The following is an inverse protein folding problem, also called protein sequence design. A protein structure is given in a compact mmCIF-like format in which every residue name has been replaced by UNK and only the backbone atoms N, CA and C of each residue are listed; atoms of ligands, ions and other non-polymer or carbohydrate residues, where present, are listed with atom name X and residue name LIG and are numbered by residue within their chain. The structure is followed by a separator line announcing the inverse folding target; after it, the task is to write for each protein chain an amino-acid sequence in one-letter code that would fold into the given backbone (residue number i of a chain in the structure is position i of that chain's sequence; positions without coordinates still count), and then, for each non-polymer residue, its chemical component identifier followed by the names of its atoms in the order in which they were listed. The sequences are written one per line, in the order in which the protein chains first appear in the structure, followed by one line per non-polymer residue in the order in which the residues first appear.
data_IF_065291424424
#
_entry.id   IF_065291424424
#
_cell.length_a   1.000
_cell.length_b   1.000
_cell.length_c   1.000
_cell.angle_alpha   90.00
_cell.angle_beta   90.00
_cell.angle_gamma   90.00
#
_symmetry.space_group_name_H-M   'P 1'
#
loop_
_entity.id
_entity.type
_entity.pdbx_description
1 polymer ?
#
# COMPACT_ATOMS: atom_id res chain seq x y z
N UNK A 1 -12.03 -21.18 -10.75
CA UNK A 1 -12.41 -19.61 -10.47
C UNK A 1 -12.52 -19.34 -9.02
N UNK A 2 -12.79 -18.13 -8.86
CA UNK A 2 -12.63 -17.90 -7.77
C UNK A 2 -14.06 -18.62 -7.17
N UNK A 3 -14.23 -18.97 -5.81
CA UNK A 3 -15.63 -19.35 -5.17
C UNK A 3 -15.85 -18.58 -4.17
N UNK A 4 -15.16 -18.44 -3.00
CA UNK A 4 -15.23 -17.80 -1.83
C UNK A 4 -13.66 -16.43 -1.42
N UNK A 5 -14.12 -15.31 -1.02
CA UNK A 5 -12.94 -14.68 -1.09
C UNK A 5 -13.22 -13.58 0.46
N UNK A 6 -12.28 -13.24 1.09
CA UNK A 6 -12.24 -12.01 2.09
C UNK A 6 -11.24 -11.65 2.50
N UNK A 7 -11.30 -10.21 2.40
CA UNK A 7 -10.49 -9.12 2.44
C UNK A 7 -10.36 -8.56 4.20
N UNK A 8 -9.29 -8.98 4.57
CA UNK A 8 -9.12 -8.78 5.91
C UNK A 8 -7.91 -6.99 5.93
N UNK A 9 -8.48 -6.38 6.97
CA UNK A 9 -7.82 -5.03 6.87
C UNK A 9 -7.24 -5.01 8.86
N UNK A 10 -6.12 -5.19 8.70
CA UNK A 10 -5.84 -4.95 10.12
C UNK A 10 -5.25 -3.61 10.53
N UNK A 11 -5.51 -3.47 12.01
CA UNK A 11 -5.28 -1.96 12.14
C UNK A 11 -3.48 -2.08 12.90
N UNK A 12 -2.92 -1.74 12.08
CA UNK A 12 -1.65 -1.49 12.40
C UNK A 12 -0.87 -0.22 12.55
N UNK A 13 -2.04 0.65 12.84
CA UNK A 13 -2.12 2.27 13.43
C UNK A 13 -1.58 3.03 11.85
N UNK A 14 -0.48 4.05 11.45
CA UNK A 14 -0.02 4.60 10.61
C UNK A 14 0.36 3.48 9.82
N UNK A 15 -0.07 2.69 8.99
CA UNK A 15 0.77 1.53 7.95
C UNK A 15 -0.47 0.71 7.44
N UNK A 16 0.05 0.22 6.47
CA UNK A 16 -0.70 -0.87 5.74
C UNK A 16 -0.46 -2.03 6.33
N UNK A 17 -1.71 -3.11 6.45
CA UNK A 17 -1.45 -4.24 6.03
C UNK A 17 -3.38 -5.03 6.04
N UNK A 18 -2.82 -5.86 4.78
CA UNK A 18 -4.77 -6.65 4.17
C UNK A 18 -4.41 -8.07 3.78
N UNK A 19 -4.85 -8.77 4.03
CA UNK A 19 -4.96 -10.19 4.27
C UNK A 19 -5.77 -10.34 2.79
N UNK A 20 -5.71 -10.94 1.39
CA UNK A 20 -7.08 -11.72 1.20
C UNK A 20 -6.94 -12.65 1.07
N UNK A 21 -7.77 -13.85 1.61
CA UNK A 21 -8.10 -15.10 1.57
C UNK A 21 -9.11 -15.55 0.25
N UNK A 22 -8.73 -16.48 -0.39
CA UNK A 22 -10.03 -16.46 -1.21
C UNK A 22 -9.56 -18.48 -0.97
N UNK A 23 -11.01 -18.74 -1.56
CA UNK A 23 -11.17 -20.70 -2.18
C UNK A 23 -11.32 -20.23 -3.63
N UNK A 24 -11.09 -21.67 -4.34
CA UNK A 24 -11.34 -21.67 -5.63
C UNK A 24 -11.88 -23.38 -6.15
N UNK A 25 -12.30 -23.54 -6.94
CA UNK A 25 -13.73 -23.89 -7.35
C UNK A 25 -13.18 -25.56 -6.85
N UNK A 26 -11.46 -25.70 -7.08
CA UNK A 26 -11.14 -27.06 -6.53
C UNK A 26 -10.92 -27.24 -5.27
N UNK A 27 -11.23 -26.18 -4.48
CA UNK A 27 -11.30 -26.17 -2.86
C UNK A 27 -9.85 -25.79 -2.42
N UNK A 28 -8.84 -25.58 -3.58
CA UNK A 28 -7.30 -24.69 -3.14
C UNK A 28 -7.91 -23.43 -2.28
N UNK A 29 -7.16 -23.01 -1.21
CA UNK A 29 -7.34 -22.21 -0.25
C UNK A 29 -5.94 -21.45 -0.60
N UNK A 30 -6.14 -20.04 -0.60
CA UNK A 30 -4.90 -19.07 -1.07
C UNK A 30 -4.95 -18.33 -0.27
N UNK A 31 -3.66 -17.30 0.23
CA UNK A 31 -3.71 -16.59 1.74
C UNK A 31 -2.41 -15.85 0.89
N UNK A 32 -2.70 -14.19 1.01
CA UNK A 32 -1.92 -13.11 -0.02
C UNK A 32 -1.88 -12.40 1.50
N UNK A 33 -1.37 -11.62 1.72
CA UNK A 33 -0.58 -10.27 2.86
C UNK A 33 0.09 -9.58 1.72
N UNK A 34 -0.52 -8.15 1.93
CA UNK A 34 -0.38 -7.44 0.89
C UNK A 34 -0.10 -6.03 2.14
N UNK A 35 1.46 -6.09 2.64
CA UNK A 35 2.26 -4.84 3.22
C UNK A 35 1.80 -5.76 4.85
N UNK A 36 2.72 -4.88 5.46
CA UNK A 36 2.66 -5.76 7.26
C UNK A 36 2.00 -4.46 8.55
N UNK A 37 2.44 -3.47 7.75
CA UNK A 37 2.68 -2.35 8.99
C UNK A 37 3.96 -1.76 9.61
N UNK A 38 4.59 -1.43 10.09
CA UNK A 38 5.52 -0.99 10.85
C UNK A 38 6.28 -2.29 11.98
N UNK A 39 7.60 -2.56 11.94
CA UNK A 39 8.14 -3.11 12.60
C UNK A 39 7.55 -3.59 14.30
N UNK A 40 7.13 -2.29 14.71
CA UNK A 40 6.32 -2.36 16.18
C UNK A 40 5.24 -2.87 16.37
N UNK A 41 4.54 -2.66 14.86
CA UNK A 41 3.31 -3.27 14.91
C UNK A 41 2.72 -4.82 14.49
N UNK A 42 4.25 -5.25 14.33
CA UNK A 42 3.99 -6.95 13.65
C UNK A 42 3.21 -7.50 14.22
N UNK A 43 3.71 -7.58 15.87
CA UNK A 43 3.18 -8.65 16.54
C UNK A 43 1.44 -8.42 16.54
N UNK A 44 0.81 -7.55 16.14
CA UNK A 44 -0.97 -7.42 15.30
C UNK A 44 -1.02 -8.50 14.40
N UNK A 45 -0.25 -8.60 13.30
CA UNK A 45 -0.56 -8.94 12.17
C UNK A 45 -0.14 -10.24 12.76
N UNK A 46 1.06 -11.17 13.21
CA UNK A 46 1.12 -11.95 13.65
C UNK A 46 -0.24 -12.72 14.44
N UNK A 47 -0.49 -11.66 15.42
CA UNK A 47 -1.72 -12.66 16.47
C UNK A 47 -2.81 -12.55 15.43
N UNK A 48 -3.07 -11.80 14.37
CA UNK A 48 -4.26 -11.94 13.17
C UNK A 48 -4.10 -13.20 12.56
N UNK A 49 -2.90 -13.33 12.00
CA UNK A 49 -2.88 -14.59 11.36
C UNK A 49 -2.66 -15.83 11.86
N UNK A 50 -2.27 -15.83 13.23
CA UNK A 50 -2.07 -17.25 14.17
C UNK A 50 -3.87 -17.63 14.48
N UNK A 51 -4.20 -16.35 14.69
CA UNK A 51 -6.09 -16.46 15.31
C UNK A 51 -6.90 -17.09 13.73
N UNK A 52 -6.52 -16.51 13.21
CA UNK A 52 -8.35 -16.30 11.93
C UNK A 52 -7.66 -17.43 10.98
N UNK A 53 -6.10 -17.69 10.25
CA UNK A 53 -5.60 -18.65 9.57
C UNK A 53 -4.37 -19.87 9.82
N UNK A 54 -5.34 -20.17 11.24
CA UNK A 54 -3.89 -21.21 11.61
C UNK A 54 -3.75 -22.70 10.80
N UNK A 55 -3.00 -22.60 10.87
CA UNK A 55 -2.43 -23.99 10.03
C UNK A 55 -2.28 -23.55 8.31
N UNK A 56 -2.13 -22.68 8.12
CA UNK A 56 -2.12 -22.22 6.70
C UNK A 56 -0.78 -21.18 6.48
N UNK A 57 -0.40 -20.53 5.56
CA UNK A 57 0.64 -20.52 5.18
C UNK A 57 0.08 -19.40 3.95
N UNK A 58 1.28 -18.03 4.07
CA UNK A 58 1.21 -17.20 3.26
C UNK A 58 1.84 -17.22 2.07
N UNK A 59 0.68 -17.88 0.78
CA UNK A 59 1.50 -18.05 -0.37
C UNK A 59 2.16 -16.88 -0.64
N UNK A 60 1.67 -16.13 -0.80
CA UNK A 60 2.72 -14.61 -1.64
C UNK A 60 2.14 -13.22 -0.41
N UNK A 61 3.43 -13.12 0.00
CA UNK A 61 3.34 -11.28 0.51
C UNK A 61 3.87 -10.51 -0.71
N UNK A 62 3.38 -9.30 -0.70
CA UNK A 62 3.26 -8.01 -1.30
C UNK A 62 3.75 -6.78 -0.85
N UNK A 63 4.72 -5.99 -0.69
CA UNK A 63 5.70 -5.27 -0.14
C UNK A 63 5.35 -4.25 -1.29
N UNK A 64 4.52 -3.00 -0.89
CA UNK A 64 4.60 -2.21 -2.31
C UNK A 64 5.03 -1.10 -2.43
N UNK A 65 5.95 -1.01 -1.29
CA UNK A 65 7.40 0.17 -1.45
C UNK A 65 8.25 -0.04 -0.41
N UNK A 66 9.23 0.59 -0.33
CA UNK A 66 9.70 0.29 1.22
C UNK A 66 9.85 1.28 2.15
N UNK A 67 8.97 1.82 2.64
CA UNK A 67 8.90 2.02 3.37
C UNK A 67 8.58 1.81 4.83
N UNK A 68 9.05 1.89 6.17
CA UNK A 68 8.87 1.26 7.05
C UNK A 68 7.38 0.75 7.54
N UNK A 69 6.70 1.54 7.31
CA UNK A 69 5.06 1.54 7.58
C UNK A 69 4.34 0.78 6.77
N UNK A 70 5.17 -0.05 5.77
CA UNK A 70 4.53 -1.05 4.64
C UNK A 70 5.46 -2.99 5.07
N UNK A 71 6.88 -1.99 5.09
CA UNK A 71 7.30 -3.65 5.04
C UNK A 71 7.75 -4.11 6.51
N UNK A 72 7.58 -3.27 7.85
CA UNK A 72 8.52 -3.52 9.02
C UNK A 72 8.12 -4.36 9.43
N UNK A 73 6.33 -4.55 9.41
CA UNK A 73 5.96 -6.35 9.90
C UNK A 73 6.56 -7.26 9.24
N UNK A 74 6.83 -7.31 7.84
CA UNK A 74 7.52 -8.50 7.41
C UNK A 74 8.77 -8.74 8.22
N UNK A 75 9.53 -7.76 8.24
CA UNK A 75 10.82 -7.93 9.12
C UNK A 75 10.64 -8.92 10.31
N UNK A 76 9.46 -7.78 10.85
CA UNK A 76 9.47 -8.78 12.66
C UNK A 76 8.93 -10.15 12.29
N UNK A 77 8.26 -10.92 11.31
CA UNK A 77 7.55 -12.10 11.14
C UNK A 77 8.81 -13.06 10.48
N UNK A 78 9.34 -12.49 9.75
CA UNK A 78 10.37 -13.25 9.28
C UNK A 78 11.79 -13.90 10.34
N UNK A 79 12.10 -12.51 11.17
CA UNK A 79 12.69 -12.95 12.46
C UNK A 79 11.94 -14.29 12.91
N UNK A 80 11.46 -13.76 13.49
CA UNK A 80 10.88 -15.46 14.15
C UNK A 80 10.39 -16.38 13.49
N UNK A 81 10.15 -16.32 12.20
CA UNK A 81 10.18 -17.63 11.20
C UNK A 81 11.67 -18.40 11.32
N UNK A 82 13.00 -17.46 10.92
CA UNK A 82 14.54 -18.00 11.05
C UNK A 82 14.80 -18.24 12.92
N UNK A 83 14.31 -17.58 13.65
CA UNK A 83 14.56 -18.34 15.02
C UNK A 83 13.49 -19.40 15.58
N UNK A 84 12.73 -19.91 14.76
CA UNK A 84 12.12 -20.88 14.78
C UNK A 84 11.02 -20.81 15.75
N UNK A 85 10.48 -19.41 16.03
CA UNK A 85 9.31 -19.37 17.17
C UNK A 85 8.34 -20.25 16.84
N UNK A 86 7.26 -21.11 17.64
CA UNK A 86 5.88 -21.66 17.26
C UNK A 86 4.97 -20.83 17.08
N UNK A 87 5.45 -19.95 17.23
CA UNK A 87 3.85 -18.57 16.29
C UNK A 87 4.45 -18.60 15.75
N UNK A 88 5.85 -18.30 14.80
CA UNK A 88 5.90 -18.14 13.89
C UNK A 88 5.08 -18.76 12.60
N UNK A 89 4.53 -17.35 11.17
CA UNK A 89 4.04 -17.83 10.10
C UNK A 89 4.49 -17.99 9.43
N UNK A 90 4.39 -19.03 8.51
CA UNK A 90 4.98 -19.85 7.23
C UNK A 90 5.05 -18.27 5.96
N UNK A 91 5.56 -18.11 5.55
CA UNK A 91 5.55 -17.77 4.14
C UNK A 91 6.11 -18.29 3.08
N UNK A 92 5.91 -18.29 2.18
CA UNK A 92 6.24 -19.00 0.79
C UNK A 92 7.01 -17.89 -0.40
N UNK A 93 6.79 -16.74 -0.24
CA UNK A 93 7.51 -15.78 -1.29
C UNK A 93 6.85 -14.69 -1.74
N UNK A 94 7.84 -13.77 -2.00
CA UNK A 94 7.15 -12.34 -1.77
C UNK A 94 7.46 -11.13 -3.12
N UNK A 95 6.82 -10.28 -3.29
CA UNK A 95 6.49 -9.48 -4.63
C UNK A 95 6.80 -8.47 -3.79
N UNK A 96 8.08 -7.71 -4.27
CA UNK A 96 8.48 -6.19 -3.71
C UNK A 96 9.59 -5.95 -4.86
N UNK A 97 10.24 -4.67 -4.93
CA UNK A 97 10.72 -3.71 -5.76
C UNK A 97 11.95 -3.25 -5.00
N UNK A 98 13.00 -3.44 -5.43
CA UNK A 98 14.39 -3.18 -4.62
C UNK A 98 14.91 -2.44 -5.71
N UNK A 99 15.22 -1.04 -4.77
CA UNK A 99 15.87 0.11 -5.65
C UNK A 99 17.50 -0.14 -6.07
N UNK A 100 18.09 -0.88 -5.31
CA UNK A 100 19.35 -1.01 -5.38
C UNK A 100 19.74 -1.93 -6.32
N UNK A 101 18.84 -2.69 -6.57
CA UNK A 101 18.86 -3.39 -8.24
C UNK A 101 19.11 -2.24 -9.69
N UNK A 102 18.41 -1.38 -8.91
CA UNK A 102 18.01 -0.14 -10.44
C UNK A 102 18.56 0.75 -10.31
N UNK A 103 19.94 0.96 -9.52
CA UNK A 103 20.33 2.36 -8.84
C UNK A 103 22.32 1.90 -8.56
N UNK A 104 22.60 2.27 -9.97
CA UNK A 104 24.19 2.22 -10.10
C UNK A 104 25.26 3.35 -8.85
N UNK A 105 25.99 2.63 -7.85
CA UNK A 105 26.60 4.09 -7.40
C UNK A 105 28.17 4.52 -8.82
N UNK A 106 28.06 4.14 -9.89
CA UNK A 106 29.21 4.20 -10.55
C UNK A 106 28.38 5.87 -11.32
N UNK A 107 27.46 5.54 -11.73
CA UNK A 107 26.64 7.32 -11.84
C UNK A 107 26.57 8.37 -11.38
N UNK A 108 27.54 8.56 -10.01
CA UNK A 108 27.33 9.10 -9.25
C UNK A 108 28.76 9.73 -9.37
N UNK A 109 28.69 11.34 -9.95
CA UNK A 109 30.27 12.00 -10.09
C UNK A 109 30.99 12.33 -8.42
N UNK A 110 30.45 12.97 -7.89
CA UNK A 110 30.40 13.67 -6.82
C UNK A 110 30.55 13.13 -5.32
N UNK A 111 32.43 13.06 -4.74
CA UNK A 111 31.90 11.66 -3.52
C UNK A 111 30.67 12.14 -2.34
N UNK A 112 30.56 13.03 -1.92
CA UNK A 112 29.81 13.39 -1.33
C UNK A 112 28.75 12.82 -1.59
N UNK A 113 27.68 12.83 -2.79
CA UNK A 113 26.49 12.58 -3.13
C UNK A 113 26.77 10.91 -3.33
N UNK A 114 27.32 10.06 -3.71
CA UNK A 114 28.13 8.92 -3.67
C UNK A 114 27.90 8.42 -1.88
N UNK A 115 27.97 9.38 -0.94
CA UNK A 115 28.31 8.63 0.24
C UNK A 115 27.00 9.03 0.65
N UNK A 116 26.10 10.01 0.70
CA UNK A 116 24.74 10.13 0.93
C UNK A 116 24.06 8.96 -0.01
N UNK A 117 23.94 8.78 -0.76
CA UNK A 117 23.35 7.69 -1.70
C UNK A 117 23.53 6.25 -1.29
N UNK A 118 24.95 5.82 -0.90
CA UNK A 118 25.75 4.54 -0.20
C UNK A 118 24.71 4.91 1.19
N UNK A 119 24.65 5.41 1.76
CA UNK A 119 23.90 5.35 3.10
C UNK A 119 22.62 5.42 2.96
N UNK A 120 21.69 5.81 1.93
CA UNK A 120 20.15 5.54 1.40
C UNK A 120 19.71 4.18 1.40
N UNK A 121 20.92 3.87 0.13
CA UNK A 121 20.38 2.64 0.16
C UNK A 121 20.79 1.74 1.02
N UNK A 122 21.36 1.85 2.15
CA UNK A 122 22.00 0.66 3.02
C UNK A 122 20.59 0.90 4.42
N UNK A 123 19.82 2.14 3.82
CA UNK A 123 18.91 2.61 4.94
C UNK A 123 17.15 1.78 3.97
N UNK A 124 17.13 1.44 3.19
CA UNK A 124 16.03 0.91 2.36
C UNK A 124 15.34 -0.39 3.11
N UNK A 125 14.95 -1.00 2.82
CA UNK A 125 14.25 -1.89 4.00
C UNK A 125 14.83 -2.66 4.95
N UNK A 126 15.45 -1.55 5.61
CA UNK A 126 16.41 -1.96 6.70
C UNK A 126 15.79 -1.31 8.00
N UNK A 127 15.63 -1.77 9.18
CA UNK A 127 14.48 -1.42 10.53
C UNK A 127 15.75 -2.33 11.87
N UNK A 128 15.43 -1.33 12.45
CA UNK A 128 16.65 -2.20 13.95
C UNK A 128 17.88 -3.44 13.58
N UNK A 129 18.32 -2.30 12.61
CA UNK A 129 19.75 -3.02 12.02
C UNK A 129 19.54 -4.53 10.78
N UNK A 130 18.11 -5.20 10.92
CA UNK A 130 17.89 -5.87 9.75
C UNK A 130 17.47 -4.99 8.54
N UNK A 131 18.07 -5.77 7.71
CA UNK A 131 17.50 -5.74 6.31
C UNK A 131 16.98 -6.73 5.50
N UNK A 132 15.53 -6.47 5.23
CA UNK A 132 14.35 -7.20 4.81
C UNK A 132 14.94 -8.62 3.82
N UNK A 133 15.54 -8.00 3.04
CA UNK A 133 16.15 -8.84 1.73
C UNK A 133 17.44 -9.89 2.30
N UNK A 134 18.36 -9.65 2.83
CA UNK A 134 19.41 -10.57 3.94
C UNK A 134 18.58 -11.55 4.45
N UNK A 135 17.71 -11.00 5.28
CA UNK A 135 16.45 -11.52 6.23
C UNK A 135 15.74 -12.75 5.33
N UNK A 136 15.23 -12.06 3.89
CA UNK A 136 14.48 -13.33 3.15
C UNK A 136 15.88 -14.57 2.12
N UNK A 137 17.01 -13.90 2.19
CA UNK A 137 18.14 -15.01 1.97
C UNK A 137 18.52 -16.47 3.06
N UNK A 138 18.37 -15.20 4.60
CA UNK A 138 18.89 -16.35 5.43
C UNK A 138 17.40 -17.59 5.63
N UNK A 139 15.96 -17.04 5.54
CA UNK A 139 14.88 -17.45 5.29
C UNK A 139 14.58 -18.64 4.31
N UNK A 140 15.58 -18.19 3.46
CA UNK A 140 15.95 -18.98 1.65
C UNK A 140 13.90 -19.05 1.35
N UNK A 141 13.74 -18.00 1.37
CA UNK A 141 12.51 -17.51 0.96
C UNK A 141 12.22 -16.30 -0.18
N UNK A 142 12.28 -17.28 -1.48
CA UNK A 142 12.08 -16.14 -2.88
C UNK A 142 11.77 -15.15 -3.22
N UNK A 143 12.39 -14.25 -3.30
CA UNK A 143 11.27 -12.74 -3.93
C UNK A 143 11.46 -12.79 -5.33
N UNK A 144 10.45 -11.92 -6.09
CA UNK A 144 10.63 -11.23 -7.47
C UNK A 144 10.27 -10.03 -7.47
N UNK A 145 10.72 -8.96 -7.99
CA UNK A 145 10.01 -7.62 -8.49
C UNK A 145 8.54 -8.12 -9.60
N UNK A 146 7.59 -6.67 -9.18
CA UNK A 146 6.49 -6.91 -9.46
C UNK A 146 5.91 -5.57 -10.36
N UNK A 147 6.36 -5.63 -11.47
CA UNK A 147 5.77 -4.67 -12.31
C UNK A 147 4.41 -4.57 -13.53
N UNK A 148 3.98 -3.90 -13.77
CA UNK A 148 3.16 -3.64 -14.27
C UNK A 148 3.83 -3.79 -16.72
N UNK A 149 3.63 -4.89 -16.95
CA UNK A 149 3.97 -5.12 -18.45
C UNK A 149 2.74 -5.20 -19.16
N UNK A 150 2.52 -4.73 -20.21
CA UNK A 150 2.11 -4.12 -21.76
C UNK A 150 0.77 -5.40 -21.63
N UNK A 151 -0.25 -5.51 -20.87
CA UNK A 151 -1.79 -6.03 -20.94
C UNK A 151 -1.46 -7.24 -20.21
N UNK A 152 -0.07 -8.07 -19.84
CA UNK A 152 0.00 -9.18 -19.14
C UNK A 152 0.08 -9.16 -17.71
N UNK A 153 -0.56 -10.03 -17.16
CA UNK A 153 -0.08 -10.37 -15.83
C UNK A 153 1.28 -10.46 -15.66
N UNK A 154 1.82 -9.43 -14.92
CA UNK A 154 3.56 -9.74 -15.08
C UNK A 154 3.67 -11.12 -14.19
N UNK A 155 4.62 -11.54 -14.89
CA UNK A 155 4.88 -12.79 -14.50
C UNK A 155 6.06 -12.86 -14.69
N UNK A 156 7.29 -12.15 -13.49
CA UNK A 156 8.35 -11.91 -13.76
C UNK A 156 9.07 -13.07 -12.92
N UNK A 157 9.62 -13.70 -13.88
CA UNK A 157 10.29 -14.99 -13.53
C UNK A 157 9.36 -16.66 -13.53
N UNK A 158 9.48 -17.64 -14.75
CA UNK A 158 9.07 -19.35 -14.63
C UNK A 158 8.70 -19.90 -13.51
N UNK A 159 8.95 -18.96 -12.14
CA UNK A 159 8.85 -19.69 -10.77
C UNK A 159 7.89 -18.75 -10.13
N UNK A 160 7.27 -17.57 -10.39
CA UNK A 160 6.12 -16.58 -9.87
C UNK A 160 5.07 -16.55 -10.81
N UNK A 161 4.77 -17.81 -10.93
CA UNK A 161 3.50 -17.47 -11.83
C UNK A 161 2.05 -16.76 -11.25
N UNK A 162 2.18 -15.87 -11.98
CA UNK A 162 0.80 -15.33 -11.98
C UNK A 162 -0.56 -15.28 -12.34
N UNK A 163 -0.07 -17.05 -12.85
CA UNK A 163 -1.07 -17.91 -13.36
C UNK A 163 -2.14 -18.71 -12.43
N UNK A 164 -0.58 -18.50 -10.90
CA UNK A 164 -1.02 -19.54 -9.61
C UNK A 164 -1.85 -17.66 -8.74
N UNK A 165 -2.17 -16.64 -9.05
CA UNK A 165 -2.56 -15.67 -8.20
C UNK A 165 -3.56 -15.39 -9.03
N UNK A 166 -4.86 -16.08 -9.14
CA UNK A 166 -6.06 -15.71 -9.79
C UNK A 166 -6.82 -14.53 -9.19
N UNK A 167 -7.08 -13.57 -10.38
CA UNK A 167 -7.65 -12.63 -9.93
C UNK A 167 -6.73 -11.20 -9.49
N UNK A 168 -5.62 -11.95 -9.54
CA UNK A 168 -4.37 -10.73 -9.52
C UNK A 168 -3.95 -9.92 -10.55
N UNK A 169 -4.14 -8.23 -10.27
CA UNK A 169 -3.21 -7.78 -11.80
C UNK A 169 -2.01 -6.63 -11.25
N UNK A 170 -1.13 -6.78 -11.55
CA UNK A 170 -0.60 -5.45 -11.12
C UNK A 170 -0.22 -4.68 -12.19
N UNK A 171 -1.01 -3.03 -11.91
CA UNK A 171 -1.47 -2.26 -12.71
C UNK A 171 -0.07 -1.19 -12.82
N UNK A 172 0.91 -1.02 -11.81
CA UNK A 172 2.04 -0.48 -11.97
C UNK A 172 2.99 -0.80 -10.60
N UNK A 173 4.09 -0.43 -10.71
CA UNK A 173 4.81 0.47 -11.69
C UNK A 173 4.90 -0.01 -12.86
N UNK A 174 5.27 0.29 -14.39
CA UNK A 174 5.71 -0.28 -15.18
C UNK A 174 7.47 0.01 -14.78
N UNK A 175 8.03 -1.18 -15.40
CA UNK A 175 9.47 -1.61 -15.15
C UNK A 175 10.68 0.31 -15.57
N UNK A 176 10.08 0.85 -16.34
CA UNK A 176 10.58 1.93 -16.91
C UNK A 176 10.31 2.98 -16.35
N UNK A 177 8.89 3.17 -15.69
CA UNK A 177 8.59 4.27 -14.86
C UNK A 177 9.13 4.48 -13.61
N UNK A 178 9.45 2.72 -12.87
CA UNK A 178 9.56 2.29 -11.64
C UNK A 178 11.61 2.96 -12.09
N UNK A 179 11.97 2.37 -12.92
CA UNK A 179 13.63 2.59 -12.99
C UNK A 179 14.03 4.24 -13.05
N UNK A 180 12.89 5.20 -13.48
CA UNK A 180 13.23 6.81 -13.83
C UNK A 180 13.13 7.14 -12.49
N UNK A 181 11.57 6.54 -11.62
CA UNK A 181 12.13 7.03 -9.62
C UNK A 181 13.52 6.64 -9.34
N UNK A 182 13.54 5.32 -9.97
CA UNK A 182 15.15 5.12 -8.96
C UNK A 182 16.54 5.97 -8.66
N UNK A 183 16.43 6.68 -10.55
CA UNK A 183 16.83 7.79 -11.22
C UNK A 183 17.17 8.82 -10.13
N UNK A 184 15.24 9.01 -10.24
CA UNK A 184 15.42 10.60 -9.26
C UNK A 184 15.74 10.37 -8.21
N UNK A 185 15.19 9.35 -7.60
CA UNK A 185 15.90 9.08 -6.35
C UNK A 185 17.25 9.04 -5.98
N UNK A 186 18.39 8.75 -6.84
CA UNK A 186 19.92 9.53 -6.55
C UNK A 186 19.83 10.80 -6.62
N UNK A 187 18.85 11.66 -7.07
CA UNK A 187 19.19 13.14 -7.50
C UNK A 187 18.39 13.46 -6.21
N UNK A 188 17.57 13.04 -5.54
CA UNK A 188 16.69 13.63 -4.15
C UNK A 188 17.31 14.14 -3.43
N UNK A 189 17.82 15.48 -3.05
CA UNK A 189 18.05 15.75 -2.00
C UNK A 189 16.97 15.86 -1.07
N UNK A 190 17.09 14.92 0.30
CA UNK A 190 16.50 14.93 1.11
C UNK A 190 16.00 16.01 1.91
N UNK A 191 14.55 16.46 0.82
CA UNK A 191 13.99 17.24 1.97
C UNK A 191 13.12 16.71 2.89
N UNK A 192 13.15 17.12 4.44
CA UNK A 192 12.65 16.42 5.00
C UNK A 192 11.19 16.69 4.99
N UNK A 193 10.17 15.59 4.97
CA UNK A 193 8.80 16.23 5.07
C UNK A 193 8.80 16.67 6.17
N UNK A 194 8.33 18.04 5.98
CA UNK A 194 8.32 19.19 7.15
C UNK A 194 6.79 18.55 7.85
N UNK A 195 6.80 17.55 8.82
CA UNK A 195 5.70 17.39 9.30
C UNK A 195 5.02 18.59 9.78
N UNK A 196 3.75 18.32 8.80
CA UNK A 196 2.57 19.11 9.60
C UNK A 196 2.83 19.72 10.85
N UNK A 197 3.06 20.50 11.63
CA UNK A 197 3.09 20.63 13.29
C UNK A 197 1.16 19.86 13.31
N UNK A 198 1.59 19.57 14.66
CA UNK A 198 0.31 19.46 14.84
C UNK A 198 -0.96 20.14 15.58
N UNK A 199 -0.72 20.99 14.99
CA UNK A 199 -1.70 22.52 15.32
C UNK A 199 -1.73 23.30 14.00
N UNK A 200 -2.36 22.11 12.50
CA UNK A 200 -2.98 22.88 11.79
C UNK A 200 -4.23 22.59 12.52
N UNK A 201 -4.67 22.98 13.72
CA UNK A 201 -6.49 23.43 13.13
C UNK A 201 -6.69 24.05 12.23
N UNK A 202 -7.83 23.50 11.57
CA UNK A 202 -8.55 24.19 10.61
C UNK A 202 -9.07 25.12 10.82
N UNK A 203 -8.32 26.19 10.83
CA UNK A 203 -8.47 28.12 10.76
C UNK A 203 -9.47 27.66 9.89
N UNK A 204 -10.82 28.19 10.61
CA UNK A 204 -12.15 28.28 9.81
C UNK A 204 -12.24 29.48 8.49
N UNK A 205 -11.74 28.51 7.36
CA UNK A 205 -11.57 29.64 6.63
C UNK A 205 -13.27 30.48 5.87
N UNK A 206 -13.14 31.43 6.15
CA UNK A 206 -14.25 32.36 5.67
C UNK A 206 -15.27 31.80 4.80
N UNK A 207 -14.60 31.15 3.52
CA UNK A 207 -15.31 30.99 2.68
C UNK A 207 -15.54 29.56 2.32
N UNK A 208 -15.42 28.69 3.80
CA UNK A 208 -15.37 27.38 3.91
C UNK A 208 -17.28 26.92 3.48
N UNK A 209 -17.30 26.13 2.29
CA UNK A 209 -18.63 25.58 2.06
C UNK A 209 -18.83 24.42 1.83
N UNK A 210 -18.95 23.63 2.78
CA UNK A 210 -19.26 22.59 2.70
C UNK A 210 -19.96 21.75 1.32
N UNK A 211 -19.18 21.66 0.46
CA UNK A 211 -19.67 21.34 -0.98
C UNK A 211 -18.49 20.24 -1.99
N UNK A 212 -19.26 19.63 -2.95
CA UNK A 212 -18.48 18.33 -3.85
C UNK A 212 -17.53 20.11 -4.05
N UNK A 213 -17.57 20.70 -4.62
CA UNK A 213 -16.95 22.17 -5.58
C UNK A 213 -15.91 22.73 -4.08
N UNK A 214 -16.13 22.77 -3.51
CA UNK A 214 -15.19 23.26 -2.37
C UNK A 214 -13.94 22.20 -2.04
N UNK A 215 -13.96 21.06 -2.01
CA UNK A 215 -13.31 19.89 -1.23
C UNK A 215 -12.17 19.30 -2.98
N UNK A 216 -13.00 19.13 -4.16
CA UNK A 216 -12.49 18.78 -5.18
C UNK A 216 -11.64 19.95 -5.60
N UNK A 217 -11.83 21.43 -5.45
CA UNK A 217 -10.71 22.47 -5.91
C UNK A 217 -9.37 22.31 -4.58
N UNK A 218 -9.92 21.57 -3.74
CA UNK A 218 -8.84 22.05 -2.19
C UNK A 218 -7.83 20.98 -2.55
N UNK A 219 -8.70 19.95 -3.45
CA UNK A 219 -7.39 18.38 -3.76
C UNK A 219 -6.93 18.81 -4.93
N UNK A 220 -7.26 19.41 -6.03
CA UNK A 220 -6.81 19.88 -7.30
C UNK A 220 -5.70 20.93 -6.93
N UNK A 221 -5.47 21.78 -6.35
CA UNK A 221 -4.68 22.76 -5.39
C UNK A 221 -3.50 22.15 -4.71
N UNK A 222 -3.88 21.13 -4.11
CA UNK A 222 -2.68 20.68 -3.44
C UNK A 222 -1.93 20.19 -3.90
N UNK A 223 -0.25 20.29 -3.68
CA UNK A 223 0.81 19.79 -4.17
C UNK A 223 0.64 18.83 -4.54
N UNK A 224 1.46 18.04 -5.47
CA UNK A 224 1.65 16.29 -5.53
C UNK A 224 2.75 15.78 -4.70
N UNK A 225 2.39 14.68 -4.49
CA UNK A 225 3.57 13.40 -3.65
C UNK A 225 4.91 13.94 -4.25
N UNK A 226 5.76 14.16 -3.74
CA UNK A 226 7.49 14.22 -4.00
C UNK A 226 8.10 13.21 -3.98
N UNK A 227 7.79 12.25 -3.09
CA UNK A 227 8.52 11.11 -2.69
C UNK A 227 8.48 10.24 -3.81
N UNK A 228 9.86 9.66 -4.38
CA UNK A 228 10.32 8.60 -4.97
C UNK A 228 9.87 7.52 -4.80
N UNK A 229 9.88 6.72 -3.16
CA UNK A 229 9.41 5.34 -2.75
C UNK A 229 7.79 5.42 -3.25
N UNK A 230 6.74 6.38 -2.99
CA UNK A 230 5.52 6.68 -2.53
C UNK A 230 5.04 6.43 -4.22
N UNK A 231 5.98 7.17 -4.82
CA UNK A 231 5.64 7.15 -6.68
C UNK A 231 5.74 5.89 -7.29
N UNK A 232 6.88 4.87 -6.37
CA UNK A 232 7.23 3.77 -7.33
C UNK A 232 6.18 2.33 -6.87
N UNK A 233 5.14 2.60 -5.92
CA UNK A 233 4.56 1.70 -5.33
C UNK A 233 3.48 0.66 -6.31
N UNK A 234 3.87 -0.75 -5.62
CA UNK A 234 3.17 -1.37 -6.68
C UNK A 234 1.65 -1.03 -5.95
N UNK A 235 1.03 -0.67 -7.19
CA UNK A 235 -0.80 -0.69 -7.68
C UNK A 235 -0.85 -2.07 -8.00
N UNK A 236 -1.80 -2.92 -6.66
CA UNK A 236 -2.74 -3.81 -7.19
C UNK A 236 -3.98 -4.18 -6.81
N UNK A 237 -4.43 -4.46 -8.13
CA UNK A 237 -5.92 -4.83 -9.27
C UNK A 237 -6.13 -6.27 -8.40
N UNK A 238 -7.10 -6.74 -7.60
CA UNK A 238 -7.67 -7.67 -7.11
C UNK A 238 -9.42 -7.63 -7.39
N UNK A 239 -9.25 -8.52 -8.18
CA UNK A 239 -10.45 -9.07 -9.07
C UNK A 239 -11.14 -10.29 -9.33
N UNK A 240 -12.31 -10.83 -7.59
CA UNK A 240 -12.35 -12.21 -7.56
C UNK A 240 -13.78 -12.46 -9.02
N UNK A 241 -14.74 -11.51 -9.07
CA UNK A 241 -15.84 -11.23 -9.58
C UNK A 241 -15.70 -9.93 -10.48
N UNK A 242 -16.50 -10.08 -11.96
CA UNK A 242 -16.70 -8.73 -13.02
C UNK A 242 -16.88 -7.54 -12.07
N UNK A 243 -17.73 -7.39 -11.89
CA UNK A 243 -18.36 -6.33 -10.82
C UNK A 243 -17.64 -6.06 -9.17
N UNK A 244 -17.02 -7.04 -9.21
CA UNK A 244 -15.99 -6.66 -7.78
C UNK A 244 -14.34 -6.22 -8.02
N UNK A 245 -13.80 -5.21 -7.86
CA UNK A 245 -12.55 -4.50 -8.21
C UNK A 245 -12.43 -3.99 -7.02
N UNK A 246 -11.11 -4.85 -6.55
CA UNK A 246 -10.54 -4.47 -5.03
C UNK A 246 -9.00 -3.62 -5.11
N UNK A 247 -8.55 -2.48 -4.90
CA UNK A 247 -7.76 -1.25 -5.73
C UNK A 247 -6.58 -1.55 -4.19
N UNK A 248 -6.17 -1.92 -4.46
CA UNK A 248 -4.61 -1.45 -3.68
C UNK A 248 -3.47 -1.01 -3.98
N UNK A 249 -3.51 0.17 -3.20
CA UNK A 249 -2.44 1.86 -4.00
C UNK A 249 -1.18 1.80 -3.72
N UNK A 250 -0.72 1.37 -2.50
CA UNK A 250 0.18 1.61 -1.82
C UNK A 250 0.17 2.70 -1.38
N UNK A 251 1.19 3.57 -1.12
CA UNK A 251 1.51 5.11 -1.45
C UNK A 251 1.05 5.94 -2.71
N UNK A 252 0.74 5.62 -3.56
CA UNK A 252 1.36 5.90 -5.11
C UNK A 252 0.76 7.31 -5.18
N UNK A 253 1.38 8.10 -5.87
CA UNK A 253 0.92 9.56 -5.97
C UNK A 253 0.07 9.36 -7.26
N UNK A 254 -0.45 10.57 -7.87
CA UNK A 254 -1.32 11.14 -8.83
C UNK A 254 -0.23 10.68 -10.08
N UNK A 255 0.78 11.34 -10.32
CA UNK A 255 1.74 10.54 -11.18
C UNK A 255 1.83 9.47 -11.53
N UNK A 256 1.65 7.91 -10.46
CA UNK A 256 1.80 6.86 -10.59
C UNK A 256 0.69 6.15 -11.12
N UNK A 257 -0.74 6.81 -11.11
CA UNK A 257 -1.46 6.48 -11.96
C UNK A 257 -1.87 7.27 -13.38
N UNK A 258 -0.91 8.11 -13.61
CA UNK A 258 -0.86 9.27 -15.01
C UNK A 258 -0.07 8.03 -16.10
N UNK A 259 0.96 7.52 -14.73
CA UNK A 259 1.82 6.86 -15.99
C UNK A 259 1.48 5.13 -16.42
N UNK A 260 0.64 4.70 -15.88
CA UNK A 260 -0.10 3.39 -16.42
C UNK A 260 -0.65 3.41 -17.55
N UNK A 261 -0.38 2.44 -18.10
CA UNK A 261 -1.00 1.74 -19.50
C UNK A 261 -2.15 2.29 -19.68
N UNK A 262 -2.49 2.81 -20.75
CA UNK A 262 -3.95 2.82 -20.89
C UNK A 262 -5.42 2.12 -20.43
N UNK A 263 -4.47 1.35 -20.67
CA UNK A 263 -5.83 -0.73 -20.40
C UNK A 263 -5.36 -0.49 -18.87
N UNK A 264 -4.24 -0.84 -18.30
CA UNK A 264 -4.56 -0.56 -16.68
C UNK A 264 -5.30 0.35 -16.16
N UNK A 265 -5.39 1.55 -16.98
CA UNK A 265 -6.07 3.13 -15.98
C UNK A 265 -8.04 2.49 -16.32
N UNK A 266 -7.84 2.11 -17.62
CA UNK A 266 -9.24 1.30 -17.74
C UNK A 266 -9.72 0.39 -16.74
N UNK A 267 -8.79 -0.84 -16.27
CA UNK A 267 -8.85 -1.39 -14.89
C UNK A 267 -9.42 -0.61 -13.58
N UNK A 268 -9.12 0.50 -13.43
CA UNK A 268 -9.05 1.30 -12.73
C UNK A 268 -10.39 1.80 -12.46
N UNK A 269 -11.11 1.95 -13.38
CA UNK A 269 -12.23 2.63 -13.37
C UNK A 269 -13.57 2.20 -12.25
N UNK A 270 -14.16 2.58 -12.09
CA UNK A 270 -15.66 1.86 -11.42
C UNK A 270 -15.22 1.14 -10.10
N UNK A 271 -14.18 1.46 -8.98
CA UNK A 271 -13.62 0.38 -8.35
C UNK A 271 -14.58 0.39 -7.36
N UNK A 272 -15.11 -1.48 -6.62
CA UNK A 272 -15.94 -1.38 -5.70
C UNK A 272 -15.24 -1.33 -4.05
N UNK A 273 -13.92 -1.42 -4.11
CA UNK A 273 -12.78 -0.92 -3.04
C UNK A 273 -12.03 -0.62 -3.46
N UNK A 274 -11.61 0.67 -2.74
CA UNK A 274 -10.20 1.22 -2.49
C UNK A 274 -9.71 1.40 -1.72
N UNK A 275 -8.39 0.92 -1.12
CA UNK A 275 -7.16 1.21 -0.28
C UNK A 275 -6.92 2.91 -0.76
N UNK A 276 -7.21 4.00 -0.24
CA UNK A 276 -6.90 5.10 -0.06
C UNK A 276 -5.10 5.35 0.10
N UNK A 277 -5.11 5.73 -1.16
CA UNK A 277 -3.20 6.22 -1.01
C UNK A 277 -2.59 7.24 -0.25
N UNK A 278 -1.57 6.87 0.18
CA UNK A 278 -0.98 7.63 1.46
C UNK A 278 -1.65 7.79 2.47
N UNK A 279 -2.31 6.82 2.81
CA UNK A 279 -3.52 7.05 4.37
C UNK A 279 -4.24 8.32 4.32
N UNK A 280 -4.52 8.38 3.11
CA UNK A 280 -5.74 9.67 2.66
C UNK A 280 -4.87 11.07 2.34
N UNK A 281 -3.54 11.03 2.23
CA UNK A 281 -2.93 12.66 1.93
C UNK A 281 -4.01 12.71 0.72
N UNK A 282 -3.91 14.48 1.42
CA UNK A 282 -4.35 15.52 -0.27
C UNK A 282 -3.89 15.65 -1.22
N UNK A 283 -2.21 14.77 -1.01
CA UNK A 283 -1.17 14.91 -2.29
C UNK A 283 -1.11 13.67 -3.48
N UNK A 284 -2.10 12.96 -3.14
CA UNK A 284 -2.06 11.17 -3.39
C UNK A 284 -3.53 11.38 -4.69
N UNK A 285 -4.19 12.36 -4.55
CA UNK A 285 -5.82 12.27 -5.20
C UNK A 285 -5.77 13.80 -5.63
N UNK A 286 -6.89 13.47 -6.75
CA UNK A 286 -7.35 14.78 -7.31
C UNK A 286 -9.11 14.98 -7.38
N UNK A 287 -9.89 15.43 -8.08
CA UNK A 287 -11.43 15.46 -8.14
C UNK A 287 -10.95 14.54 -9.58
N UNK A 288 -10.26 14.32 -10.37
CA UNK A 288 -10.13 13.65 -12.14
C UNK A 288 -10.33 12.39 -11.71
N UNK A 289 -9.01 11.52 -10.56
CA UNK A 289 -8.79 10.71 -10.30
C UNK A 289 -9.59 10.00 -9.73
N UNK A 290 -10.39 10.76 -8.77
CA UNK A 290 -11.98 10.42 -8.00
C UNK A 290 -12.96 9.95 -8.47
N UNK A 291 -13.00 10.62 -9.93
CA UNK A 291 -14.08 10.58 -10.29
C UNK A 291 -13.82 9.58 -11.69
N UNK A 292 -12.68 9.38 -11.87
CA UNK A 292 -12.06 8.04 -12.64
C UNK A 292 -12.27 6.60 -11.87
N UNK A 293 -11.73 6.66 -10.87
CA UNK A 293 -11.40 5.37 -9.30
C UNK A 293 -13.43 4.92 -9.14
N UNK A 294 -13.73 6.30 -9.09
CA UNK A 294 -15.52 6.20 -8.54
C UNK A 294 -15.55 5.22 -8.05
N UNK A 295 -14.65 4.88 -6.41
CA UNK A 295 -15.15 4.08 -5.59
C UNK A 295 -16.20 3.64 -4.82
N UNK A 296 -16.64 3.01 -4.33
CA UNK A 296 -18.21 2.73 -3.56
C UNK A 296 -17.66 3.02 -2.19
N UNK A 297 -16.72 2.24 -1.80
CA UNK A 297 -16.03 1.69 -0.31
C UNK A 297 -13.99 2.42 -0.69
N UNK A 298 -14.05 3.01 0.31
CA UNK A 298 -12.76 4.01 0.61
C UNK A 298 -12.29 3.59 1.64
N UNK A 299 -11.09 2.87 1.23
CA UNK A 299 -10.35 2.80 3.24
C UNK A 299 -9.20 3.60 3.34
N UNK A 300 -9.19 3.80 4.46
CA UNK A 300 -8.26 4.75 4.93
C UNK A 300 -7.46 4.04 6.32
N UNK A 301 -5.92 3.79 5.90
CA UNK A 301 -5.14 3.31 7.15
C UNK A 301 -4.54 4.41 7.85
N UNK A 302 -5.25 4.62 9.18
CA UNK A 302 -4.26 5.85 9.82
C UNK A 302 -4.33 5.57 11.45
N UNK A 303 -3.87 6.45 12.80
CA UNK A 303 -4.12 6.66 13.54
C UNK A 303 -4.68 7.76 14.02
N UNK A 304 -4.02 8.62 13.42
CA UNK A 304 -4.56 10.39 13.88
C UNK A 304 -4.63 10.74 12.80
N UNK A 305 -5.59 11.71 12.52
CA UNK A 305 -6.00 12.73 11.64
C UNK A 305 -4.83 14.00 11.62
N UNK A 306 -4.73 14.24 10.71
CA UNK A 306 -3.68 15.78 10.71
C UNK A 306 -2.02 15.40 10.29
N UNK A 307 -1.87 13.83 10.38
CA UNK A 307 -0.60 13.48 10.05
C UNK A 307 -0.46 12.99 8.77
N UNK A 308 -1.14 12.12 8.36
CA UNK A 308 -1.79 11.80 6.76
C UNK A 308 -2.71 12.09 6.18
N UNK A 309 -3.72 11.66 7.28
CA UNK A 309 -5.19 11.81 6.67
C UNK A 309 -5.70 13.35 6.52
N UNK A 310 -6.00 13.67 5.17
CA UNK A 310 -6.75 15.20 5.29
C UNK A 310 -8.05 14.75 5.01
N UNK A 311 -8.66 15.70 6.00
CA UNK A 311 -10.31 15.91 5.84
C UNK A 311 -10.76 16.18 4.00
N UNK A 312 -10.07 16.76 3.20
CA UNK A 312 -10.68 17.56 2.40
C UNK A 312 -10.41 16.35 1.21
N UNK A 313 -10.09 14.99 1.38
CA UNK A 313 -9.54 13.59 0.72
C UNK A 313 -10.62 13.15 1.16
N UNK A 314 -11.23 12.83 2.44
CA UNK A 314 -12.71 12.44 2.70
C UNK A 314 -13.62 12.53 2.44
N UNK A 315 -13.93 14.20 2.59
CA UNK A 315 -15.32 14.83 2.12
C UNK A 315 -15.23 14.68 0.79
N UNK A 316 -14.19 15.22 -0.49
CA UNK A 316 -14.03 14.72 -1.15
C UNK A 316 -14.95 13.40 -1.97
N UNK A 317 -14.31 12.22 -1.41
CA UNK A 317 -14.75 10.96 -1.60
C UNK A 317 -16.39 10.82 -1.08
N UNK A 318 -16.76 11.14 -0.18
CA UNK A 318 -18.07 11.29 0.52
C UNK A 318 -18.85 11.91 -0.12
N UNK A 319 -18.30 13.07 -0.73
CA UNK A 319 -19.25 14.27 -2.01
C UNK A 319 -19.75 13.51 -2.81
N UNK A 320 -19.12 12.48 -3.52
CA UNK A 320 -19.01 11.60 -4.77
C UNK A 320 -19.74 10.25 -4.38
N UNK A 321 -20.42 10.46 -2.91
CA UNK A 321 -21.36 9.19 -2.96
C UNK A 321 -20.20 7.64 -2.11
N UNK A 322 -19.02 7.67 -2.47
CA UNK A 322 -18.02 6.88 -1.41
C UNK A 322 -18.11 6.51 -0.57
N UNK A 323 -18.55 5.63 0.40
CA UNK A 323 -18.63 4.69 1.71
C UNK A 323 -17.40 4.94 2.22
N UNK A 324 -16.25 5.95 3.03
CA UNK A 324 -15.36 6.30 3.50
C UNK A 324 -15.35 5.58 4.99
N UNK A 325 -14.48 4.74 5.06
CA UNK A 325 -14.03 3.99 5.79
C UNK A 325 -12.60 4.04 6.83
N UNK A 326 -12.15 3.76 7.70
CA UNK A 326 -10.64 4.00 8.53
C UNK A 326 -10.47 2.87 9.68
N UNK A 327 -9.34 2.94 10.13
CA UNK A 327 -8.80 2.40 11.26
C UNK A 327 -8.61 3.29 12.19
N UNK A 328 -9.15 4.39 12.32
CA UNK A 328 -8.54 5.88 12.99
C UNK A 328 -9.30 5.73 14.50
N UNK A 329 -8.86 6.01 15.55
CA UNK A 329 -9.63 5.53 17.09
C UNK A 329 -10.78 6.62 17.05
N UNK A 330 -10.40 8.10 16.63
CA UNK A 330 -11.33 9.25 16.75
C UNK A 330 -12.28 9.48 15.72
N UNK A 331 -12.39 8.63 14.71
CA UNK A 331 -13.66 9.28 13.58
C UNK A 331 -14.67 8.55 13.92
N UNK A 332 -15.13 8.59 15.23
CA UNK A 332 -16.44 8.31 15.44
C UNK A 332 -17.36 9.98 15.98
N UNK A 333 -16.60 10.77 16.40
CA UNK A 333 -17.43 12.27 17.16
C UNK A 333 -17.16 12.64 15.82
N UNK A 334 -16.91 12.98 14.50
CA UNK A 334 -16.81 14.03 13.78
C UNK A 334 -18.23 13.61 12.81
N UNK A 335 -18.91 14.33 11.88
CA UNK A 335 -19.61 14.18 11.11
C UNK A 335 -18.88 14.25 9.35
N UNK A 336 -18.10 14.08 9.89
CA UNK A 336 -16.82 14.25 8.48
C UNK A 336 -16.40 12.82 8.15
N UNK A 337 -16.28 12.30 9.08
CA UNK A 337 -15.84 10.87 9.38
C UNK A 337 -16.71 9.10 9.48
N UNK A 338 -16.88 8.44 8.72
CA UNK A 338 -17.86 7.49 8.92
C UNK A 338 -17.09 5.91 9.31
N UNK A 339 -18.03 5.21 9.93
CA UNK A 339 -17.88 4.03 10.32
C UNK A 339 -16.29 3.43 10.36
N UNK A 340 -15.79 3.55 12.02
CA UNK A 340 -14.95 2.93 11.98
C UNK A 340 -14.73 0.89 11.58
N UNK A 341 -13.63 0.76 10.62
CA UNK A 341 -14.03 -0.98 10.68
C UNK A 341 -13.11 -1.68 11.99
N UNK A 342 -12.28 -1.33 12.66
CA UNK A 342 -11.86 -2.01 13.42
C UNK A 342 -11.58 -1.40 15.09
N UNK A 343 -13.16 -0.87 15.82
CA UNK A 343 -12.84 -0.56 16.84
C UNK A 343 -11.87 -1.56 17.97
N UNK A 344 -10.85 -1.00 19.15
CA UNK A 344 -10.13 -1.49 19.66
C UNK A 344 -9.26 -2.83 19.62
N UNK A 345 -9.09 -2.71 18.66
CA UNK A 345 -7.50 -3.66 17.81
C UNK A 345 -8.57 -5.32 17.67
N UNK A 346 -9.49 -4.76 17.25
CA UNK A 346 -10.32 -6.35 16.68
C UNK A 346 -10.13 -5.85 15.39
N UNK A 347 -10.52 -7.21 14.62
CA UNK A 347 -10.36 -7.68 13.46
C UNK A 347 -12.00 -7.44 12.36
N UNK A 348 -11.97 -6.86 11.59
CA UNK A 348 -13.22 -6.89 11.08
C UNK A 348 -13.09 -7.21 9.43
N UNK A 349 -13.61 -8.63 9.09
CA UNK A 349 -13.93 -9.47 8.12
C UNK A 349 -14.57 -8.44 7.16
N UNK A 350 -14.13 -8.61 5.74
CA UNK A 350 -15.24 -7.90 4.84
C UNK A 350 -15.29 -9.22 4.30
N UNK A 351 -16.63 -9.64 4.04
CA UNK A 351 -16.99 -10.65 3.83
C UNK A 351 -17.89 -10.07 2.19
N UNK A 352 -17.60 -10.62 1.20
CA UNK A 352 -18.50 -10.13 -0.45
C UNK A 352 -18.62 -11.07 -0.78
N UNK A 353 -19.46 -12.06 -0.42
CA UNK A 353 -19.68 -13.58 -1.17
C UNK A 353 -21.30 -13.25 -1.48
#
# INVERSE_FOLDING_TARGET
MIKNYQIEMINVEDGDAFVVYYTTDDGAKHLVLIDAGRYRTGDKVLTHLNRIHKGEEIELAIVTHPDEDHYGGFVYLLERFRDKNKAAFPIKRFWLNDPRKHISLDDVKEDIQKKTLEKRLKEIYAVNDTDLITLLDECKIPYNEAFAEDGSISSVDEHCLASDQIGFTILGPTKDYYEQKCYDFKYDGVTPITEKSEDDTIEKNPDFEDTEEYYSKALDNAGDDTSCTNKSSIVVLFQPKEDKKYLFTGDASRESFENMTDQHKELCENVYWLKVPHHGSERNLNSALIKHLNPKIAYISAERIGRYVDICTINALKKKGCKVMSTHKNMNSSSIFHNRFFPDGKFKLAEWC
#
